data_IF_463169663141
#
_entry.id   IF_463169663141
#
_cell.length_a   1.000
_cell.length_b   1.000
_cell.length_c   1.000
_cell.angle_alpha   90.00
_cell.angle_beta   90.00
_cell.angle_gamma   90.00
#
_symmetry.space_group_name_H-M   'P 1'
#
loop_
_entity.id
_entity.type
_entity.pdbx_description
1 polymer ?
#
# COMPACT_ATOMS: atom_id res chain seq x y z
N UNK A 1 -13.86 23.48 16.26
CA UNK A 1 -14.11 21.92 16.63
C UNK A 1 -14.78 22.16 17.87
N UNK A 2 -16.05 20.83 18.10
CA UNK A 2 -16.41 20.16 18.98
C UNK A 2 -16.56 18.82 18.21
N UNK A 3 -15.59 18.14 19.31
CA UNK A 3 -16.71 16.57 19.29
C UNK A 3 -17.70 16.25 20.45
N UNK A 4 -18.31 15.43 19.71
CA UNK A 4 -19.68 14.91 20.73
C UNK A 4 -19.02 13.32 20.57
N UNK A 5 -18.50 12.93 21.77
CA UNK A 5 -19.25 11.27 21.96
C UNK A 5 -20.01 11.08 22.27
N UNK A 6 -20.73 9.44 21.06
CA UNK A 6 -22.05 9.62 21.74
C UNK A 6 -21.72 8.46 22.84
N UNK A 7 -23.08 8.36 23.63
CA UNK A 7 -22.83 7.44 24.66
C UNK A 7 -22.81 5.56 24.56
N UNK A 8 -21.99 5.05 25.14
CA UNK A 8 -21.80 3.53 24.25
C UNK A 8 -22.91 3.17 25.97
N UNK A 9 -24.27 2.89 25.89
CA UNK A 9 -25.26 2.02 26.47
C UNK A 9 -24.88 0.51 25.76
N UNK A 10 -24.00 -0.30 27.09
CA UNK A 10 -23.67 -1.46 27.06
C UNK A 10 -25.18 -2.72 27.01
N UNK A 11 -25.64 -2.87 26.39
CA UNK A 11 -26.49 -4.84 26.70
C UNK A 11 -26.89 -4.96 25.29
N UNK A 12 -25.86 -6.14 25.25
CA UNK A 12 -25.98 -7.59 24.83
C UNK A 12 -26.87 -8.11 22.87
N UNK A 13 -25.69 -8.79 22.80
CA UNK A 13 -26.31 -9.12 21.56
C UNK A 13 -27.70 -10.60 21.29
N UNK A 14 -28.04 -9.94 20.06
CA UNK A 14 -29.67 -10.42 19.75
C UNK A 14 -29.64 -10.19 17.98
N UNK A 15 -29.17 -10.72 17.72
CA UNK A 15 -29.68 -10.90 15.80
C UNK A 15 -30.98 -11.69 15.64
N UNK A 16 -31.97 -10.63 15.29
CA UNK A 16 -33.31 -10.80 14.78
C UNK A 16 -33.34 -10.33 13.68
N UNK A 17 -33.67 -11.08 12.73
CA UNK A 17 -34.11 -10.74 11.03
C UNK A 17 -35.33 -10.01 11.03
N UNK A 18 -35.88 -8.96 11.00
CA UNK A 18 -37.03 -8.51 11.06
C UNK A 18 -38.07 -8.56 9.63
N UNK A 19 -38.28 -9.26 9.17
CA UNK A 19 -39.47 -9.12 8.35
C UNK A 19 -40.66 -8.30 8.30
N UNK A 20 -40.40 -6.70 7.04
CA UNK A 20 -41.46 -5.67 6.80
C UNK A 20 -42.80 -5.97 7.10
N UNK A 21 -43.35 -5.65 8.13
CA UNK A 21 -44.63 -5.65 8.14
C UNK A 21 -45.09 -4.11 9.35
N UNK A 22 -45.22 -3.57 8.78
CA UNK A 22 -46.28 -2.33 9.04
C UNK A 22 -45.79 -1.58 10.56
N UNK A 23 -45.10 -0.19 10.87
CA UNK A 23 -45.29 0.49 11.29
C UNK A 23 -45.51 1.86 10.55
N UNK A 24 -46.85 2.49 11.00
CA UNK A 24 -46.75 3.43 10.56
C UNK A 24 -45.95 4.99 10.57
N UNK A 25 -44.92 5.06 10.14
CA UNK A 25 -44.82 6.41 9.76
C UNK A 25 -45.40 7.44 9.40
N UNK A 26 -45.39 8.55 9.23
CA UNK A 26 -45.97 9.56 8.53
C UNK A 26 -45.00 9.68 6.99
N UNK A 27 -45.72 9.80 5.89
CA UNK A 27 -45.30 9.91 4.98
C UNK A 27 -44.56 11.08 4.53
N UNK A 28 -43.37 11.84 4.91
CA UNK A 28 -43.60 12.99 4.14
C UNK A 28 -43.64 13.04 2.55
N UNK A 29 -44.60 13.65 2.34
CA UNK A 29 -44.81 14.12 1.09
C UNK A 29 -44.04 15.16 0.54
N UNK A 30 -42.53 15.09 0.77
CA UNK A 30 -41.11 15.68 -0.55
C UNK A 30 -40.14 15.21 -0.31
N UNK A 31 -40.18 14.05 -0.82
CA UNK A 31 -38.78 13.89 -0.89
C UNK A 31 -37.98 12.86 -2.28
N UNK A 32 -38.47 13.99 -3.54
CA UNK A 32 -38.35 13.52 -4.79
C UNK A 32 -37.17 14.11 -5.05
N UNK A 33 -35.99 14.40 -3.94
CA UNK A 33 -34.79 14.92 -4.71
C UNK A 33 -33.48 14.47 -3.05
N UNK A 34 -33.83 12.98 -2.42
CA UNK A 34 -32.41 12.45 -2.01
C UNK A 34 -32.09 11.68 -3.14
N UNK A 35 -31.18 12.05 -3.71
CA UNK A 35 -30.20 11.70 -4.77
C UNK A 35 -29.97 10.32 -3.57
N UNK A 36 -29.80 9.10 -4.05
CA UNK A 36 -29.12 8.15 -3.71
C UNK A 36 -27.93 8.18 -3.02
N UNK A 37 -27.47 8.35 -1.89
CA UNK A 37 -26.29 8.52 -1.48
C UNK A 37 -25.61 7.66 -2.70
N UNK A 38 -24.47 8.21 -3.52
CA UNK A 38 -23.50 7.86 -3.92
C UNK A 38 -22.87 6.05 -3.23
N UNK A 39 -23.33 5.03 -3.54
CA UNK A 39 -22.31 3.87 -3.04
C UNK A 39 -20.94 5.12 -3.99
N UNK A 40 -19.99 5.08 -3.23
CA UNK A 40 -19.04 5.52 -3.41
C UNK A 40 -17.80 4.43 -3.13
N UNK A 41 -18.12 3.41 -4.68
CA UNK A 41 -17.32 1.86 -4.80
C UNK A 41 -16.07 2.76 -4.88
N UNK A 42 -14.96 2.89 -3.63
CA UNK A 42 -13.63 3.26 -3.84
C UNK A 42 -12.90 1.92 -4.81
N UNK A 43 -12.34 2.06 -6.01
CA UNK A 43 -12.00 0.93 -6.65
C UNK A 43 -10.88 0.13 -5.67
N UNK A 44 -10.47 -1.00 -5.48
CA UNK A 44 -10.41 -2.09 -4.62
C UNK A 44 -8.40 -1.70 -4.58
N UNK A 45 -7.81 -1.27 -5.65
CA UNK A 45 -6.55 -0.64 -5.60
C UNK A 45 -6.59 0.67 -4.57
N UNK A 46 -6.98 1.81 -4.76
CA UNK A 46 -6.99 2.96 -4.13
C UNK A 46 -6.99 2.59 -1.94
N UNK A 47 -8.18 1.64 -1.97
CA UNK A 47 -8.17 1.55 -0.74
C UNK A 47 -7.02 0.73 -0.33
N UNK A 48 -7.08 0.00 -1.11
CA UNK A 48 -5.64 -1.08 -0.98
C UNK A 48 -3.97 -0.74 -0.96
N UNK A 49 -3.84 0.54 -1.37
CA UNK A 49 -2.53 1.61 -1.58
C UNK A 49 -2.80 2.29 -0.31
N UNK A 50 -4.10 2.78 0.63
CA UNK A 50 -3.62 3.39 1.36
C UNK A 50 -3.84 1.92 2.46
N UNK A 51 -4.03 1.00 2.80
CA UNK A 51 -3.75 0.15 3.87
C UNK A 51 -1.71 0.13 3.54
N UNK A 52 -1.50 -0.04 2.68
CA UNK A 52 -0.05 -0.44 2.45
C UNK A 52 0.32 0.82 2.96
N UNK A 53 0.52 2.10 2.23
CA UNK A 53 0.81 3.30 3.34
C UNK A 53 1.19 2.92 4.95
N UNK A 54 -0.06 2.58 5.41
CA UNK A 54 -0.28 2.35 6.74
C UNK A 54 0.32 1.41 7.44
N UNK A 55 1.20 0.48 6.83
CA UNK A 55 1.34 -0.86 6.94
C UNK A 55 0.36 -2.31 7.82
N UNK A 56 -0.72 -1.82 7.43
CA UNK A 56 -2.25 -2.48 7.60
C UNK A 56 -1.91 -3.89 7.08
N UNK A 57 -1.04 -4.68 7.70
CA UNK A 57 -0.52 -5.68 7.39
C UNK A 57 -1.55 -7.23 6.93
N UNK A 58 -2.33 -7.21 7.99
CA UNK A 58 -3.80 -8.06 7.83
C UNK A 58 -4.95 -7.79 6.99
N UNK A 59 -5.34 -6.30 6.73
CA UNK A 59 -5.91 -5.58 5.58
C UNK A 59 -5.59 -6.44 4.42
N UNK A 60 -4.28 -5.79 3.82
CA UNK A 60 -3.33 -6.04 2.77
C UNK A 60 -3.35 -7.34 2.44
N UNK A 61 -3.30 -8.13 3.61
CA UNK A 61 -3.37 -9.68 3.56
C UNK A 61 -5.38 -10.37 2.94
N UNK A 62 -5.72 -9.75 3.27
CA UNK A 62 -7.02 -10.09 3.42
C UNK A 62 -7.77 -9.54 1.73
N UNK A 63 -7.26 -8.71 1.14
CA UNK A 63 -7.47 -8.38 -0.18
C UNK A 63 -6.21 -9.03 -0.94
N UNK A 64 -5.33 -9.43 -1.41
CA UNK A 64 -4.52 -10.69 -1.97
C UNK A 64 -5.23 -11.74 -1.78
N UNK A 65 -4.83 -12.07 -0.84
CA UNK A 65 -6.69 -13.97 -0.36
C UNK A 65 -7.27 -13.86 -1.42
N UNK A 66 -8.31 -12.28 -1.44
CA UNK A 66 -9.47 -12.70 -1.91
C UNK A 66 -9.25 -12.16 -3.55
N UNK A 67 -8.48 -12.12 -4.06
CA UNK A 67 -7.95 -11.92 -5.26
C UNK A 67 -8.10 -10.34 -5.83
N UNK A 68 -8.92 -9.38 -4.93
CA UNK A 68 -9.47 -8.14 -5.32
C UNK A 68 -8.71 -7.12 -5.91
N UNK A 69 -7.06 -7.61 -5.98
CA UNK A 69 -6.31 -6.24 -6.32
C UNK A 69 -5.58 -6.89 -7.24
N UNK A 70 -4.64 -6.02 -8.06
CA UNK A 70 -3.48 -6.65 -9.18
C UNK A 70 -2.34 -5.82 -8.32
N UNK A 71 -1.30 -6.30 -8.19
CA UNK A 71 0.29 -5.77 -7.49
C UNK A 71 1.24 -4.94 -8.40
N UNK A 72 0.62 -5.22 -9.58
CA UNK A 72 1.61 -4.22 -10.84
C UNK A 72 0.83 -3.24 -11.16
N UNK A 73 -0.76 -2.82 -10.35
CA UNK A 73 -1.51 -2.07 -10.71
C UNK A 73 -0.85 -0.58 -10.23
N UNK A 74 -0.17 0.27 -11.53
CA UNK A 74 0.37 1.75 -11.68
C UNK A 74 -0.75 2.52 -10.98
N UNK A 75 -0.72 3.39 -9.85
CA UNK A 75 -1.87 4.22 -8.78
C UNK A 75 -1.48 5.67 -9.91
N UNK A 76 -2.29 6.00 -9.27
CA UNK A 76 -2.41 7.77 -9.62
C UNK A 76 -0.75 8.71 -8.95
N UNK A 77 -0.37 8.26 -7.90
CA UNK A 77 0.97 8.98 -7.60
C UNK A 77 2.31 8.28 -8.42
N UNK A 78 2.04 7.54 -9.26
CA UNK A 78 3.37 6.80 -10.03
C UNK A 78 3.61 5.74 -9.97
N UNK A 79 3.50 4.85 -8.59
CA UNK A 79 3.97 3.94 -8.18
C UNK A 79 2.96 2.54 -8.12
N UNK A 80 3.65 1.43 -7.71
CA UNK A 80 3.09 0.54 -7.91
C UNK A 80 2.85 0.19 -6.09
N UNK A 81 1.84 -0.81 -5.80
CA UNK A 81 1.91 -1.18 -4.23
C UNK A 81 3.17 -2.08 -3.96
N UNK A 82 4.31 -2.43 -4.22
CA UNK A 82 5.69 -2.75 -3.91
C UNK A 82 6.24 -1.49 -3.99
N UNK A 83 6.62 -0.12 -4.43
CA UNK A 83 7.23 1.08 -4.53
C UNK A 83 6.88 1.78 -2.79
N UNK A 84 5.36 2.10 -2.64
CA UNK A 84 5.08 2.65 -1.42
C UNK A 84 5.06 1.92 -0.45
N UNK A 85 5.29 0.38 -0.17
CA UNK A 85 5.96 -0.58 1.05
C UNK A 85 7.01 -0.17 1.29
N UNK A 86 7.94 0.28 -0.21
CA UNK A 86 9.83 0.41 -0.03
C UNK A 86 9.47 1.99 0.87
N UNK A 87 8.74 2.99 0.46
CA UNK A 87 8.73 4.30 0.72
C UNK A 87 8.84 4.28 1.91
N UNK A 88 7.73 3.40 2.59
CA UNK A 88 6.98 3.83 3.98
C UNK A 88 8.30 2.90 5.01
N UNK A 89 9.39 2.39 4.09
CA UNK A 89 10.45 1.85 5.20
C UNK A 89 9.90 0.04 5.75
N UNK A 90 8.92 -0.08 4.97
CA UNK A 90 7.89 -1.18 6.09
C UNK A 90 8.53 -2.82 5.45
N UNK A 91 9.78 -2.95 6.15
CA UNK A 91 9.95 -4.48 5.34
C UNK A 91 8.74 -6.09 5.43
N UNK A 92 8.40 -5.86 6.55
CA UNK A 92 7.36 -6.83 6.71
C UNK A 92 6.27 -6.71 5.57
N UNK A 93 5.92 -5.70 5.56
CA UNK A 93 5.13 -5.03 3.96
C UNK A 93 4.89 -5.91 2.94
N UNK A 94 6.81 -5.35 2.80
CA UNK A 94 7.15 -5.56 1.49
C UNK A 94 7.47 -7.14 1.23
N UNK A 95 7.96 -7.96 2.55
CA UNK A 95 7.92 -9.54 2.32
C UNK A 95 6.30 -9.86 2.43
N UNK A 96 5.45 -9.30 2.55
CA UNK A 96 3.97 -10.11 2.62
C UNK A 96 3.29 -9.47 0.90
N UNK A 97 3.90 -9.00 0.10
CA UNK A 97 3.83 -8.08 -1.31
C UNK A 97 4.48 -9.54 -2.05
N UNK A 98 5.73 -9.49 -1.74
CA UNK A 98 6.29 -10.92 -2.32
C UNK A 98 5.77 -11.84 -2.28
N UNK A 99 5.37 -12.73 -0.63
CA UNK A 99 5.12 -13.69 -0.69
C UNK A 99 3.79 -14.13 -1.64
N UNK A 100 3.00 -12.91 -2.22
CA UNK A 100 2.21 -13.02 -2.92
C UNK A 100 1.92 -12.77 -4.12
N UNK A 101 3.50 -12.80 -4.47
CA UNK A 101 3.78 -12.96 -5.92
C UNK A 101 3.85 -11.05 -7.00
N UNK A 102 4.02 -10.25 -6.00
CA UNK A 102 4.69 -9.25 -6.45
C UNK A 102 5.92 -9.45 -6.81
N UNK A 103 5.90 -8.24 -8.09
CA UNK A 103 7.46 -8.34 -9.21
C UNK A 103 8.25 -8.14 -8.39
N UNK A 104 9.37 -7.86 -8.01
CA UNK A 104 10.36 -7.28 -7.40
C UNK A 104 11.39 -6.42 -8.09
N UNK A 105 10.81 -6.64 -9.75
CA UNK A 105 11.49 -5.81 -10.64
C UNK A 105 10.37 -5.02 -11.38
N UNK A 106 9.45 -5.02 -10.28
CA UNK A 106 8.02 -4.01 -11.09
C UNK A 106 8.65 -2.57 -11.70
N UNK A 107 8.68 -2.02 -12.67
CA UNK A 107 8.52 -0.73 -12.99
C UNK A 107 7.63 0.53 -12.75
N UNK A 108 7.84 1.65 -11.83
CA UNK A 108 7.42 2.53 -12.20
C UNK A 108 7.05 3.49 -12.84
N UNK A 109 6.53 4.45 -12.65
CA UNK A 109 6.62 5.62 -14.18
C UNK A 109 7.14 6.56 -14.36
N UNK A 110 8.31 6.35 -13.45
CA UNK A 110 9.74 6.67 -13.94
C UNK A 110 11.32 5.61 -14.03
N UNK A 111 10.23 4.04 -14.19
CA UNK A 111 11.04 3.08 -14.54
C UNK A 111 11.96 2.72 -13.45
N UNK A 112 11.74 3.60 -11.84
CA UNK A 112 12.22 3.30 -10.86
C UNK A 112 11.40 1.86 -10.17
N UNK A 113 13.01 0.71 -9.75
CA UNK A 113 12.13 -0.94 -9.25
C UNK A 113 12.58 -0.33 -7.70
N UNK A 114 11.42 -1.30 -6.85
CA UNK A 114 11.91 -1.67 -5.37
C UNK A 114 13.29 -1.28 -5.12
N UNK A 115 14.12 -1.75 -5.81
CA UNK A 115 15.36 -1.33 -5.29
C UNK A 115 15.87 -0.21 -5.63
N UNK A 116 15.85 0.70 -6.89
CA UNK A 116 16.29 1.54 -6.70
C UNK A 116 15.22 2.89 -5.41
N UNK A 117 14.36 2.65 -5.13
CA UNK A 117 13.61 3.58 -4.49
C UNK A 117 14.48 3.28 -2.83
N UNK A 118 14.93 1.63 -2.76
CA UNK A 118 15.49 1.24 -1.74
C UNK A 118 16.69 2.37 -1.12
N UNK A 119 17.35 2.17 -2.50
CA UNK A 119 18.73 2.57 -2.51
C UNK A 119 18.86 4.20 -2.15
N UNK A 120 18.05 4.61 -3.09
CA UNK A 120 17.64 6.41 -2.56
C UNK A 120 17.17 6.74 -1.65
N UNK A 121 16.34 6.41 -0.95
CA UNK A 121 16.02 6.57 0.62
C UNK A 121 16.51 5.77 2.09
N UNK A 122 17.35 5.14 1.29
CA UNK A 122 18.38 4.86 2.29
C UNK A 122 17.85 3.83 3.41
N UNK A 123 17.62 2.55 2.55
CA UNK A 123 16.66 1.29 3.64
C UNK A 123 18.01 0.49 3.00
N UNK A 124 18.88 -0.25 3.80
CA UNK A 124 19.63 -1.18 3.44
C UNK A 124 19.14 -2.37 3.84
N UNK A 125 18.41 -2.45 4.94
CA UNK A 125 17.68 -4.10 5.15
C UNK A 125 16.77 -4.25 4.40
N UNK A 126 16.17 -3.38 3.73
CA UNK A 126 15.15 -3.69 2.24
C UNK A 126 15.85 -3.66 1.24
N UNK A 127 16.76 -2.94 0.79
CA UNK A 127 17.89 -3.44 -0.46
C UNK A 127 18.48 -5.16 -0.32
N UNK A 128 18.86 -4.83 1.01
CA UNK A 128 19.65 -6.33 1.04
C UNK A 128 18.25 -7.88 0.85
N UNK A 129 17.23 -7.72 1.73
CA UNK A 129 16.04 -8.12 0.89
C UNK A 129 15.59 -8.54 -0.31
N UNK A 130 15.76 -7.62 -1.05
CA UNK A 130 15.43 -7.62 -2.50
C UNK A 130 16.72 -7.95 -3.34
N UNK A 131 18.00 -7.81 -3.14
CA UNK A 131 18.74 -8.39 -3.75
C UNK A 131 19.11 -9.93 -2.87
N UNK A 132 18.64 -10.42 -1.75
CA UNK A 132 18.55 -11.86 -1.83
C UNK A 132 17.68 -12.50 -2.23
N UNK A 133 16.72 -12.13 -3.13
CA UNK A 133 15.52 -12.70 -3.82
C UNK A 133 16.28 -12.59 -5.49
N UNK A 134 17.15 -12.18 -5.61
CA UNK A 134 17.61 -11.95 -7.33
C UNK A 134 17.15 -10.60 -7.82
N UNK A 135 16.79 -9.59 -6.91
CA UNK A 135 17.01 -8.71 -7.49
C UNK A 135 18.23 -7.87 -8.33
N UNK A 136 18.06 -7.26 -9.26
CA UNK A 136 18.93 -6.46 -10.80
C UNK A 136 19.63 -5.40 -10.26
N UNK A 137 20.73 -5.36 -9.47
CA UNK A 137 21.66 -4.33 -9.17
C UNK A 137 21.88 -3.47 -10.24
N UNK A 138 21.67 -3.86 -11.69
CA UNK A 138 22.17 -3.22 -12.86
C UNK A 138 21.40 -2.48 -13.70
N UNK A 139 19.90 -2.79 -13.70
CA UNK A 139 18.85 -2.08 -14.11
C UNK A 139 18.56 -0.71 -14.08
N UNK A 140 18.66 -0.09 -14.97
CA UNK A 140 18.85 1.26 -15.49
C UNK A 140 17.11 1.83 -15.13
N UNK A 141 16.98 3.25 -14.01
CA UNK A 141 15.78 3.64 -14.25
C UNK A 141 15.39 4.71 -15.86
N UNK A 142 14.75 5.13 -16.25
CA UNK A 142 14.25 6.34 -16.74
C UNK A 142 15.29 7.55 -17.62
N UNK A 143 16.00 7.62 -16.51
CA UNK A 143 17.35 8.39 -16.38
C UNK A 143 18.74 7.92 -16.80
N UNK A 144 18.51 6.39 -16.86
CA UNK A 144 19.68 5.77 -16.96
C UNK A 144 20.65 5.69 -15.81
N UNK A 145 19.95 5.88 -14.56
CA UNK A 145 20.64 5.59 -13.26
C UNK A 145 20.60 4.26 -13.05
N UNK A 146 21.29 3.21 -12.54
CA UNK A 146 21.22 2.41 -11.33
C UNK A 146 21.07 2.37 -10.04
N UNK A 147 20.76 1.21 -9.72
CA UNK A 147 20.40 1.79 -7.79
C UNK A 147 21.53 2.16 -6.94
N UNK A 148 22.87 1.25 -7.26
CA UNK A 148 23.76 2.05 -6.74
C UNK A 148 24.07 3.51 -6.61
N UNK A 149 24.05 4.02 -8.01
CA UNK A 149 24.11 5.39 -8.47
C UNK A 149 23.39 6.71 -7.58
N UNK A 150 22.15 5.92 -7.20
CA UNK A 150 21.48 6.60 -5.95
C UNK A 150 21.49 6.72 -4.75
N UNK A 151 22.63 5.87 -4.14
CA UNK A 151 22.91 5.61 -3.04
C UNK A 151 23.70 7.35 -2.34
N UNK A 152 23.15 7.88 -1.13
CA UNK A 152 23.69 8.62 -0.67
C UNK A 152 24.90 8.50 -0.05
N UNK A 153 25.42 9.33 -0.11
CA UNK A 153 27.00 9.52 0.31
C UNK A 153 27.03 9.47 1.30
N UNK A 154 25.99 9.71 2.48
CA UNK A 154 25.73 10.08 4.28
C UNK A 154 25.70 8.44 4.69
N UNK A 155 25.35 7.40 3.23
CA UNK A 155 24.70 6.04 4.10
C UNK A 155 26.06 5.43 3.70
N UNK A 156 26.21 4.62 5.45
CA UNK A 156 27.58 4.20 5.41
C UNK A 156 27.17 1.97 4.96
N UNK A 157 25.76 1.77 4.95
CA UNK A 157 25.60 0.19 4.55
C UNK A 157 25.38 -0.09 3.63
N UNK A 158 24.84 0.61 2.83
CA UNK A 158 24.28 0.50 1.41
C UNK A 158 25.33 0.19 0.42
N UNK A 159 26.20 1.23 0.75
CA UNK A 159 27.90 0.81 0.01
C UNK A 159 28.24 -0.42 0.02
N UNK A 160 28.53 -0.37 1.18
CA UNK A 160 28.67 -2.27 1.24
C UNK A 160 28.00 -3.20 0.44
N UNK A 161 26.72 -3.35 0.85
CA UNK A 161 26.09 -4.30 0.27
C UNK A 161 26.28 -4.28 -1.06
N UNK A 162 26.82 -3.39 -2.40
CA UNK A 162 27.32 -3.79 -3.23
C UNK A 162 28.51 -3.78 -3.45
N UNK A 163 29.70 -3.80 -2.45
CA UNK A 163 31.11 -4.28 -2.50
C UNK A 163 31.18 -2.90 -2.84
N UNK A 164 30.79 -1.48 -3.11
CA UNK A 164 31.27 -0.52 -3.36
C UNK A 164 32.10 -0.26 -1.95
N UNK A 165 33.35 -0.69 -1.79
CA UNK A 165 34.60 0.09 -0.70
C UNK A 165 34.57 1.29 -0.45
N UNK A 166 34.05 1.63 0.56
CA UNK A 166 34.33 3.45 1.25
C UNK A 166 35.54 3.52 1.12
N UNK A 167 36.32 4.18 0.37
CA UNK A 167 37.80 4.17 1.16
C UNK A 167 37.71 5.61 1.77
N UNK A 168 38.02 5.51 3.01
CA UNK A 168 38.61 6.55 4.13
C UNK A 168 39.18 7.88 4.01
#
# INVERSE_FOLDING_TARGET
MKYFQCPVDSQTIGIKAYTQQDCGVPVCKSCDSLKQIRSVHFPNDVVFQDYVRHGELERIGLFMRARRVSLDTIYHSGMAAMHEAVLTGNLDCVKLLVLHGADIHQRDKEGWTPLHMACSDGFPHIARYLLSLGADPELENDCGEKPADLIDLENKELPEIYGLAVND
#
